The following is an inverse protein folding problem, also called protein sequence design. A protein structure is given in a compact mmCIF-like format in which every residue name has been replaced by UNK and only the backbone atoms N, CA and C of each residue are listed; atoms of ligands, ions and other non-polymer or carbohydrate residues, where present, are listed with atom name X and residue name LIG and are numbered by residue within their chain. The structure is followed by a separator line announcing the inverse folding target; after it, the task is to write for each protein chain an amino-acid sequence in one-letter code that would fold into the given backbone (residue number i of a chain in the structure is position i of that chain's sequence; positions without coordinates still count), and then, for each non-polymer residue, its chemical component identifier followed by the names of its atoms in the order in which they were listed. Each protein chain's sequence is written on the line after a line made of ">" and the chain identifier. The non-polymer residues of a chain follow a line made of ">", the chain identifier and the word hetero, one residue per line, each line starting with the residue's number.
data_IF_267113561432
#
_entry.id   IF_267113561432
#
_cell.length_a   1.000
_cell.length_b   1.000
_cell.length_c   1.000
_cell.angle_alpha   90.00
_cell.angle_beta   90.00
_cell.angle_gamma   90.00
#
_symmetry.space_group_name_H-M   'P 1'
#
loop_
_entity.id
_entity.type
_entity.pdbx_description
1 polymer ?
#
# COMPACT_ATOMS: atom_id res chain seq x y z
N UNK A 1 20.08 30.67 9.80
CA UNK A 1 18.92 30.46 8.76
C UNK A 1 19.61 29.77 7.68
N UNK A 2 19.01 28.88 6.71
CA UNK A 2 19.24 28.42 5.95
C UNK A 2 18.31 28.50 4.32
N UNK A 3 18.79 29.57 3.43
CA UNK A 3 17.68 29.43 1.85
C UNK A 3 17.92 28.92 1.51
N UNK A 4 17.10 27.74 0.98
CA UNK A 4 17.20 26.97 -0.07
C UNK A 4 16.17 27.06 -1.27
N UNK A 5 16.60 26.58 -2.39
CA UNK A 5 15.84 26.93 -3.29
C UNK A 5 14.93 26.07 -3.53
N UNK A 6 13.66 26.16 -3.48
CA UNK A 6 12.53 25.60 -4.28
C UNK A 6 12.56 23.97 -5.59
N UNK A 7 13.28 23.33 -4.81
CA UNK A 7 13.20 22.50 -6.12
C UNK A 7 11.66 22.15 -6.39
N UNK A 8 11.66 22.25 -7.72
CA UNK A 8 10.51 21.45 -8.41
C UNK A 8 10.35 19.94 -8.69
N UNK A 9 10.05 19.17 -7.11
CA UNK A 9 10.02 17.82 -7.51
C UNK A 9 8.91 17.90 -7.97
N UNK A 10 7.93 17.12 -9.66
CA UNK A 10 7.03 17.61 -9.84
C UNK A 10 5.66 17.01 -9.14
N UNK A 11 4.40 17.62 -9.26
CA UNK A 11 3.21 17.51 -8.48
C UNK A 11 3.07 15.95 -8.15
N UNK A 12 3.33 16.06 -6.77
CA UNK A 12 2.42 14.66 -5.97
C UNK A 12 1.04 14.26 -6.26
N UNK A 13 1.43 12.84 -6.78
CA UNK A 13 -0.10 12.88 -6.89
C UNK A 13 -0.60 12.27 -5.92
N UNK A 14 0.00 11.65 -4.62
CA UNK A 14 -0.95 10.56 -3.67
C UNK A 14 0.47 10.62 -3.03
N UNK A 15 -0.05 9.92 -1.46
CA UNK A 15 1.03 9.53 -0.30
C UNK A 15 0.30 7.98 -0.09
N UNK A 16 1.15 7.72 0.05
CA UNK A 16 1.31 6.28 0.22
C UNK A 16 1.36 5.91 2.34
N UNK A 17 0.63 5.64 2.70
CA UNK A 17 0.47 5.54 4.08
C UNK A 17 0.49 3.71 4.21
N UNK A 18 1.48 3.41 5.20
CA UNK A 18 1.28 1.87 5.90
C UNK A 18 0.85 1.57 7.18
N UNK A 19 -0.30 0.58 7.28
CA UNK A 19 -0.17 0.24 8.59
C UNK A 19 0.62 -0.86 9.51
N UNK A 20 1.64 -0.81 8.64
CA UNK A 20 2.81 -1.99 8.76
C UNK A 20 4.35 -1.40 8.92
N UNK A 21 5.20 -2.58 8.89
CA UNK A 21 6.52 -2.07 9.03
C UNK A 21 7.04 -1.45 7.80
N UNK A 22 8.44 -1.06 7.96
CA UNK A 22 9.26 -0.28 6.56
C UNK A 22 9.77 -1.67 5.44
N UNK A 23 9.27 -3.11 5.59
CA UNK A 23 9.34 -3.83 4.85
C UNK A 23 7.86 -3.50 4.00
N UNK A 24 6.88 -3.58 3.86
CA UNK A 24 5.96 -2.98 2.83
C UNK A 24 6.25 -2.26 1.91
N UNK A 25 6.23 -0.99 2.66
CA UNK A 25 6.52 0.66 1.88
C UNK A 25 8.05 -0.02 0.64
N UNK A 26 9.22 -0.86 1.18
CA UNK A 26 10.14 -1.17 0.13
C UNK A 26 9.77 -1.94 -0.36
N UNK A 27 9.19 -3.14 -0.59
CA UNK A 27 7.99 -4.11 -1.63
C UNK A 27 7.38 -2.87 -1.97
N UNK A 28 6.36 -1.88 -1.84
CA UNK A 28 5.54 -1.34 -2.56
C UNK A 28 6.37 -0.60 -3.87
N UNK A 29 7.64 0.07 -3.89
CA UNK A 29 8.19 0.97 -3.96
C UNK A 29 8.72 0.25 -5.29
N UNK A 30 9.42 -0.82 -5.12
CA UNK A 30 10.00 -2.59 -6.38
C UNK A 30 8.68 -2.25 -7.17
N UNK A 31 7.53 -2.23 -6.42
CA UNK A 31 6.15 -2.78 -7.41
C UNK A 31 5.60 -1.75 -7.81
N UNK A 32 5.93 -0.35 -7.64
CA UNK A 32 5.57 0.88 -8.00
C UNK A 32 6.51 1.13 -9.72
N UNK A 33 7.41 0.94 -8.87
CA UNK A 33 8.77 1.29 -10.16
C UNK A 33 8.58 0.36 -11.42
N UNK A 34 8.00 -0.58 -11.17
CA UNK A 34 7.28 -1.66 -12.49
C UNK A 34 6.56 -1.25 -13.08
N UNK A 35 5.36 -0.26 -13.20
CA UNK A 35 4.63 0.11 -13.61
C UNK A 35 4.75 1.58 -14.21
N UNK A 36 6.32 1.97 -14.36
CA UNK A 36 5.89 3.15 -14.72
C UNK A 36 5.44 4.46 -15.00
N UNK A 37 4.52 5.02 -14.00
CA UNK A 37 4.14 6.23 -13.77
C UNK A 37 4.61 7.49 -13.40
N UNK A 38 4.31 8.47 -14.61
CA UNK A 38 4.66 9.90 -14.46
C UNK A 38 4.42 10.39 -13.85
N UNK A 39 4.02 9.94 -11.90
CA UNK A 39 2.81 10.47 -11.41
C UNK A 39 3.89 10.11 -9.85
N UNK A 40 4.06 11.47 -8.90
CA UNK A 40 5.09 11.20 -7.78
C UNK A 40 4.27 10.33 -6.46
N UNK A 41 4.01 9.45 -6.19
CA UNK A 41 3.81 8.95 -4.80
C UNK A 41 4.59 9.40 -3.48
N UNK A 42 4.43 9.81 -2.75
CA UNK A 42 5.07 10.06 -1.60
C UNK A 42 4.62 9.17 -0.37
N UNK A 43 5.42 8.96 0.69
CA UNK A 43 5.24 8.85 1.89
C UNK A 43 5.78 9.48 2.75
N UNK A 44 4.51 10.04 3.37
CA UNK A 44 4.86 11.02 4.78
C UNK A 44 5.39 10.85 5.69
N UNK A 45 6.25 11.66 6.64
CA UNK A 45 6.85 11.58 7.56
C UNK A 45 6.03 11.96 8.46
N UNK A 46 5.68 11.57 9.59
CA UNK A 46 4.29 11.73 10.62
C UNK A 46 4.91 11.76 12.12
N UNK A 47 4.41 12.28 13.47
CA UNK A 47 4.27 12.16 14.36
C UNK A 47 3.86 11.15 15.01
N UNK A 48 2.88 10.20 14.04
CA UNK A 48 2.04 8.93 14.34
C UNK A 48 2.82 8.22 13.91
N UNK A 49 3.33 6.97 15.00
CA UNK A 49 4.15 6.06 14.86
C UNK A 49 4.00 4.73 15.23
N UNK A 50 2.56 4.23 15.25
CA UNK A 50 1.69 3.17 15.74
C UNK A 50 1.44 2.62 14.71
N UNK A 51 0.80 1.44 14.47
CA UNK A 51 0.61 0.53 13.47
C UNK A 51 -1.04 -0.11 13.67
N UNK A 52 -1.24 -0.44 11.54
CA UNK A 52 -2.77 -0.87 12.10
C UNK A 52 -3.50 0.02 11.69
N UNK A 53 -5.31 -0.17 11.12
CA UNK A 53 -5.79 0.65 10.36
C UNK A 53 -6.19 2.08 11.26
N UNK A 54 -6.46 1.91 12.47
CA UNK A 54 -6.60 3.01 13.19
C UNK A 54 -5.81 4.43 12.89
N UNK A 55 -4.50 4.13 13.76
CA UNK A 55 -3.55 5.06 13.21
C UNK A 55 -2.79 5.37 11.98
N UNK A 56 -3.46 4.25 11.37
CA UNK A 56 -3.27 4.80 9.44
C UNK A 56 -4.26 6.12 9.08
N UNK A 57 -5.38 5.68 9.42
CA UNK A 57 -6.99 6.84 9.17
C UNK A 57 -6.27 7.86 9.70
N UNK A 58 -5.83 8.19 11.37
CA UNK A 58 -5.87 9.16 11.90
C UNK A 58 -5.01 9.55 11.19
N UNK A 59 -3.63 9.52 10.92
CA UNK A 59 -3.08 9.74 9.64
C UNK A 59 -3.25 10.88 8.64
N UNK A 60 -4.28 10.39 8.38
CA UNK A 60 -4.98 10.28 6.56
C UNK A 60 -5.47 12.04 7.13
N UNK A 61 -6.33 11.81 8.43
CA UNK A 61 -6.95 12.84 9.11
C UNK A 61 -5.79 14.08 9.24
N UNK A 62 -4.78 13.86 9.93
CA UNK A 62 -4.03 14.39 10.44
C UNK A 62 -3.31 15.30 9.00
N UNK A 63 -3.18 14.77 7.82
CA UNK A 63 -2.74 15.90 6.71
C UNK A 63 -3.40 16.26 5.87
N UNK A 64 -4.71 15.60 5.71
CA UNK A 64 -5.60 16.74 5.39
C UNK A 64 -5.32 18.18 5.51
N UNK A 65 -5.56 18.67 7.28
CA UNK A 65 -5.16 19.71 7.67
C UNK A 65 -3.88 20.23 7.40
N UNK A 66 -3.16 20.13 6.63
CA UNK A 66 -1.69 19.86 6.46
C UNK A 66 -1.09 20.04 4.99
N UNK A 67 -1.51 19.69 4.03
CA UNK A 67 -1.23 19.33 2.84
C UNK A 67 -2.31 19.37 1.72
N UNK A 68 -2.22 20.05 0.31
CA UNK A 68 -3.17 20.06 -0.22
C UNK A 68 -3.57 18.73 -1.23
N UNK A 69 -2.73 17.57 -1.19
CA UNK A 69 -3.27 16.37 -1.72
C UNK A 69 -4.15 15.73 -0.94
N UNK A 70 -4.82 15.15 -1.86
CA UNK A 70 -6.33 14.16 -1.24
C UNK A 70 -6.30 12.83 -1.73
N UNK A 71 -5.56 12.62 -2.50
CA UNK A 71 -5.57 10.83 -2.79
C UNK A 71 -4.01 9.85 -2.00
N UNK A 72 -4.91 9.07 -1.19
CA UNK A 72 -4.42 8.54 -0.22
C UNK A 72 -4.08 6.70 -0.64
N UNK A 73 -2.91 6.33 -0.63
CA UNK A 73 -3.09 4.74 -0.98
C UNK A 73 -2.65 4.22 0.80
N UNK A 74 -3.40 3.48 1.15
CA UNK A 74 -3.27 2.45 1.99
C UNK A 74 -2.99 1.21 1.98
N UNK A 75 -1.97 0.63 2.59
CA UNK A 75 -1.36 -0.91 2.30
C UNK A 75 -0.93 -0.86 3.86
N UNK A 76 -1.87 -2.26 4.18
CA UNK A 76 -2.05 -2.93 5.09
C UNK A 76 -2.13 -4.54 4.91
N UNK A 77 -1.58 -5.43 6.20
CA UNK A 77 -1.68 -6.69 6.31
C UNK A 77 -3.59 -6.60 6.90
N UNK A 78 -3.81 -7.90 6.12
CA UNK A 78 -5.42 -8.88 6.48
C UNK A 78 -5.54 -8.95 8.06
N UNK A 79 -4.34 -8.91 8.83
CA UNK A 79 -4.58 -8.56 10.15
C UNK A 79 -5.03 -7.70 11.02
N UNK A 80 -5.32 -6.73 10.62
CA UNK A 80 -6.02 -5.36 10.90
C UNK A 80 -7.35 -4.99 9.95
N UNK A 81 -7.17 -5.98 8.65
CA UNK A 81 -8.57 -5.26 8.31
C UNK A 81 -9.10 -6.59 7.41
N UNK A 82 -10.61 -7.00 8.11
CA UNK A 82 -11.43 -8.53 7.65
C UNK A 82 -11.92 -8.36 6.66
N UNK A 83 -12.49 -6.80 6.50
CA UNK A 83 -13.48 -6.53 5.46
C UNK A 83 -13.89 -5.45 5.41
N UNK A 84 -14.51 -4.84 3.96
CA UNK A 84 -14.64 -3.45 3.93
C UNK A 84 -15.17 -2.96 4.83
N UNK A 85 -16.05 -3.30 6.08
CA UNK A 85 -17.03 -2.78 6.61
C UNK A 85 -16.03 -1.65 7.67
N UNK A 86 -14.66 -3.19 7.92
CA UNK A 86 -13.53 -2.40 9.03
C UNK A 86 -13.17 -1.22 8.49
N UNK A 87 -12.82 -1.02 7.53
CA UNK A 87 -12.32 0.48 6.88
C UNK A 87 -13.34 1.13 6.93
N UNK A 88 -14.65 0.96 6.37
CA UNK A 88 -15.47 1.99 6.29
C UNK A 88 -15.93 2.45 7.84
N UNK A 89 -16.15 1.68 8.44
CA UNK A 89 -16.56 2.26 10.16
C UNK A 89 -15.19 2.71 10.91
N UNK A 90 -14.15 2.34 10.81
CA UNK A 90 -12.97 3.47 10.58
C UNK A 90 -13.35 4.60 10.06
N UNK A 91 -13.14 4.96 8.80
CA UNK A 91 -13.36 6.08 8.33
C UNK A 91 -14.37 6.71 8.91
N UNK A 92 -15.71 6.73 9.63
CA UNK A 92 -16.47 6.66 9.98
C UNK A 92 -16.38 7.58 11.35
N UNK A 93 -15.72 6.99 11.98
CA UNK A 93 -15.21 6.69 13.43
C UNK A 93 -14.18 8.01 13.22
N UNK A 94 -13.27 8.32 12.27
CA UNK A 94 -12.36 9.25 12.30
C UNK A 94 -13.03 10.85 11.09
N UNK A 95 -14.37 11.03 11.49
CA UNK A 95 -15.48 11.89 10.82
C UNK A 95 -15.19 12.41 9.39
N UNK A 96 -14.83 10.83 8.48
CA UNK A 96 -14.94 10.81 7.43
C UNK A 96 -16.83 10.33 7.02
N UNK A 97 -17.32 11.36 6.04
CA UNK A 97 -18.14 10.92 5.33
C UNK A 97 -18.24 10.10 4.52
N UNK A 98 -18.80 9.15 3.94
CA UNK A 98 -18.21 7.64 2.60
C UNK A 98 -19.31 8.20 1.38
N UNK A 99 -18.39 9.31 0.81
CA UNK A 99 -19.53 9.38 -0.69
C UNK A 99 -19.33 8.38 -1.82
N UNK A 100 -18.96 7.57 -1.95
CA UNK A 100 -18.53 6.27 -2.72
C UNK A 100 -17.64 5.10 -2.44
N UNK A 101 -18.04 3.85 -2.13
CA UNK A 101 -17.56 2.74 -2.22
C UNK A 101 -17.20 2.08 -3.38
N UNK A 102 -16.28 1.61 -3.33
CA UNK A 102 -15.90 0.55 -4.92
C UNK A 102 -15.66 -0.80 -4.47
N UNK A 103 -15.53 -1.67 -4.72
CA UNK A 103 -14.72 -3.12 -4.95
C UNK A 103 -13.54 -3.02 -6.04
N UNK A 104 -12.42 -2.69 -5.79
CA UNK A 104 -11.32 -2.70 -6.82
C UNK A 104 -11.12 -4.02 -7.41
N UNK A 105 -11.56 -5.06 -6.28
CA UNK A 105 -10.92 -6.64 -6.35
C UNK A 105 -10.81 -7.65 -5.09
N UNK A 106 -10.21 -8.47 -5.18
CA UNK A 106 -10.70 -9.58 -3.83
C UNK A 106 -9.70 -8.41 -2.74
N UNK A 107 -10.16 -8.10 -1.67
CA UNK A 107 -9.74 -7.18 -0.70
C UNK A 107 -8.58 -6.17 -1.07
N UNK A 108 -9.23 -4.87 -2.75
CA UNK A 108 -8.93 -4.25 -2.62
C UNK A 108 -10.04 -2.73 -2.82
N UNK A 109 -9.98 -2.28 -2.20
CA UNK A 109 -11.12 -0.96 -1.94
C UNK A 109 -10.78 0.14 -2.41
N UNK A 110 -12.17 0.91 -3.19
CA UNK A 110 -11.70 2.45 -3.35
C UNK A 110 -12.96 3.46 -2.19
N UNK A 111 -12.52 4.03 -1.66
CA UNK A 111 -13.22 5.29 -0.85
C UNK A 111 -13.49 6.88 -1.42
N UNK A 112 -14.13 6.43 -2.20
CA UNK A 112 -14.33 8.82 -2.38
C UNK A 112 -15.08 9.36 -1.14
N UNK A 113 -14.40 9.81 -0.11
CA UNK A 113 -14.69 10.25 1.06
C UNK A 113 -14.83 11.98 0.96
N UNK A 114 -15.66 12.89 2.55
CA UNK A 114 -15.54 13.81 2.96
C UNK A 114 -15.22 14.43 4.32
N UNK A 115 -13.83 15.20 4.25
CA UNK A 115 -14.18 15.36 6.12
C UNK A 115 -13.54 17.18 5.83
N UNK A 116 -15.06 17.46 6.64
CA UNK A 116 -14.83 19.06 7.08
C UNK A 116 -15.17 19.61 4.97
N UNK A 117 -14.75 20.78 4.70
CA UNK A 117 -14.66 20.74 3.08
C UNK A 117 -13.59 19.96 2.32
N UNK A 118 -13.16 19.27 2.67
CA UNK A 118 -12.21 18.68 2.23
C UNK A 118 -12.74 17.17 0.86
N UNK A 119 -12.81 16.69 -0.17
CA UNK A 119 -12.97 15.55 -0.78
C UNK A 119 -11.63 15.24 -0.67
N UNK A 120 -11.90 13.82 -0.53
CA UNK A 120 -10.82 12.41 -0.58
C UNK A 120 -11.10 11.49 -0.92
N UNK A 121 -9.60 10.49 -1.58
CA UNK A 121 -9.57 9.42 -2.56
C UNK A 121 -8.35 8.44 -1.70
N UNK A 122 -9.60 7.33 -0.93
CA UNK A 122 -8.68 6.43 -0.05
C UNK A 122 -8.78 5.21 -0.78
N UNK A 123 -7.40 4.26 -1.58
CA UNK A 123 -7.63 3.22 -2.05
C UNK A 123 -6.74 2.17 -1.16
N UNK A 124 -7.61 1.60 -0.90
CA UNK A 124 -7.26 0.28 0.13
C UNK A 124 -6.35 -0.78 -0.34
N UNK A 125 -5.31 -1.26 -0.31
CA UNK A 125 -4.66 -2.42 -0.47
C UNK A 125 -4.46 -3.75 0.82
N UNK A 126 -5.21 -4.75 0.92
CA UNK A 126 -4.80 -5.49 2.02
C UNK A 126 -3.86 -6.54 1.69
N UNK A 127 -2.90 -6.79 2.23
CA UNK A 127 -1.55 -7.48 2.40
C UNK A 127 -1.79 -8.64 3.21
N UNK A 128 -1.42 -9.94 2.52
CA UNK A 128 -2.34 -11.55 3.04
C UNK A 128 -2.78 -12.61 2.43
N UNK A 129 -2.67 -13.43 3.19
CA UNK A 129 -4.44 -14.26 2.60
C UNK A 129 -4.69 -15.35 4.05
N UNK A 130 -5.99 -16.36 3.40
CA UNK A 130 -6.25 -16.85 4.85
C UNK A 130 -5.76 -17.96 5.63
N UNK A 131 -4.36 -18.13 5.44
CA UNK A 131 -3.80 -19.09 5.37
C UNK A 131 -2.11 -18.01 6.32
N UNK A 132 -2.14 -16.93 5.60
CA UNK A 132 -0.82 -16.22 6.68
C UNK A 132 -1.82 -14.41 6.58
N UNK A 133 -2.02 -14.19 7.14
CA UNK A 133 -2.69 -12.27 7.35
C UNK A 133 -1.74 -11.46 6.81
N UNK A 134 -0.75 -11.42 6.38
CA UNK A 134 0.93 -10.32 6.16
C UNK A 134 1.30 -10.94 4.42
N UNK A 135 1.98 -9.78 4.51
CA UNK A 135 2.70 -9.83 3.17
C UNK A 135 3.61 -11.20 2.63
N UNK A 136 3.99 -11.86 3.71
CA UNK A 136 4.74 -12.93 3.82
C UNK A 136 3.56 -13.93 2.90
N UNK A 137 2.45 -13.73 2.61
CA UNK A 137 1.74 -15.07 1.95
C UNK A 137 2.30 -14.36 0.08
N UNK A 138 1.75 -12.84 0.16
CA UNK A 138 2.62 -12.66 -1.33
C UNK A 138 3.74 -12.71 -1.92
N UNK A 139 4.58 -12.94 -1.08
CA UNK A 139 6.12 -13.31 -1.36
C UNK A 139 6.13 -14.97 -1.02
N UNK A 140 4.97 -15.88 -0.75
CA UNK A 140 5.45 -17.13 -1.12
C UNK A 140 4.68 -17.19 -2.22
N UNK A 141 3.31 -16.37 -2.41
CA UNK A 141 3.12 -16.59 -4.09
C UNK A 141 3.96 -16.36 -4.60
N UNK A 142 5.35 -15.53 -4.42
CA UNK A 142 5.74 -14.83 -5.45
C UNK A 142 6.68 -15.64 -6.32
N UNK A 143 7.62 -16.17 -5.11
CA UNK A 143 8.24 -17.58 -5.03
C UNK A 143 7.86 -18.70 -5.69
N UNK A 144 6.45 -19.39 -5.53
CA UNK A 144 5.93 -20.23 -6.26
C UNK A 144 5.55 -20.10 -7.54
N UNK A 145 5.28 -19.09 -8.17
CA UNK A 145 4.81 -18.20 -9.66
C UNK A 145 5.60 -18.43 -10.04
N UNK A 146 7.18 -17.98 -9.74
CA UNK A 146 7.99 -17.52 -10.61
C UNK A 146 8.97 -18.78 -10.67
N UNK A 147 9.56 -19.36 -9.64
CA UNK A 147 10.63 -20.51 -9.27
C UNK A 147 9.54 -21.57 -9.07
N UNK A 148 8.36 -21.87 -9.49
CA UNK A 148 7.88 -22.62 -8.78
C UNK A 148 7.97 -23.83 -7.41
N UNK A 149 8.42 -23.36 -6.64
CA UNK A 149 9.11 -24.04 -5.23
C UNK A 149 8.23 -23.42 -4.38
N UNK A 150 7.39 -24.01 -3.43
CA UNK A 150 6.67 -24.14 -1.93
C UNK A 150 6.94 -23.73 -0.91
N UNK A 151 7.35 -22.53 -0.65
CA UNK A 151 7.44 -22.14 0.72
C UNK A 151 6.48 -21.68 1.67
N UNK A 152 6.71 -21.99 2.63
CA UNK A 152 5.99 -21.58 3.98
C UNK A 152 5.57 -20.20 3.87
N UNK A 153 4.51 -19.55 3.79
CA UNK A 153 4.27 -17.71 4.42
C UNK A 153 4.77 -17.50 5.30
N UNK A 154 5.54 -17.90 6.07
CA UNK A 154 6.58 -17.30 7.37
C UNK A 154 7.70 -16.40 7.29
N UNK A 155 7.58 -15.28 8.42
CA UNK A 155 9.09 -14.55 7.82
C UNK A 155 10.84 -15.46 8.05
N UNK A 156 10.40 -16.90 8.62
CA UNK A 156 11.76 -17.35 8.84
C UNK A 156 12.18 -18.17 7.73
N UNK A 157 10.94 -18.68 7.19
CA UNK A 157 11.20 -19.91 5.99
C UNK A 157 11.69 -19.05 4.95
N UNK A 158 10.87 -17.73 4.42
CA UNK A 158 11.02 -16.44 3.14
C UNK A 158 12.54 -16.41 3.46
N UNK A 159 12.64 -15.93 4.29
CA UNK A 159 14.28 -15.18 5.00
C UNK A 159 15.10 -16.21 4.64
N UNK A 160 15.30 -17.69 4.72
CA UNK A 160 16.13 -18.28 4.86
C UNK A 160 15.89 -18.73 3.43
N UNK A 161 15.43 -18.95 2.72
CA UNK A 161 14.78 -19.23 1.15
C UNK A 161 15.56 -18.23 0.28
N UNK A 162 15.41 -16.75 0.56
CA UNK A 162 15.61 -15.47 0.36
C UNK A 162 17.58 -15.74 0.20
N UNK A 163 17.74 -16.12 1.38
CA UNK A 163 19.61 -16.48 1.88
C UNK A 163 19.93 -17.21 0.91
N UNK A 164 19.71 -18.22 0.89
CA UNK A 164 20.30 -19.30 0.19
C UNK A 164 20.25 -19.08 -1.46
N UNK A 165 19.54 -18.02 -1.97
CA UNK A 165 19.89 -17.34 -3.07
C UNK A 165 20.96 -16.08 -3.18
N UNK A 166 21.29 -15.82 -2.06
CA UNK A 166 21.68 -14.38 -2.37
C UNK A 166 20.79 -13.88 -2.65
N UNK A 167 19.53 -13.44 -2.58
CA UNK A 167 18.42 -12.53 -2.92
C UNK A 167 18.18 -11.32 -1.46
N UNK A 168 17.83 -10.39 -1.72
CA UNK A 168 16.85 -9.79 -0.60
C UNK A 168 15.67 -9.97 -1.36
N UNK A 169 14.39 -9.32 -0.80
CA UNK A 169 12.86 -9.31 -1.15
C UNK A 169 13.00 -8.38 -2.14
N UNK A 170 13.49 -7.01 -2.07
CA UNK A 170 13.62 -5.95 -3.05
C UNK A 170 14.06 -6.82 -4.21
N UNK A 171 15.07 -7.52 -4.17
CA UNK A 171 15.38 -7.69 -5.14
C UNK A 171 14.42 -8.95 -6.24
N UNK A 172 13.98 -10.12 -5.47
CA UNK A 172 13.23 -10.94 -5.62
C UNK A 172 11.94 -10.25 -6.85
N UNK A 173 11.76 -9.01 -5.91
CA UNK A 173 10.25 -8.28 -6.32
C UNK A 173 11.28 -7.25 -8.15
N UNK A 174 12.47 -6.91 -7.96
CA UNK A 174 12.79 -6.19 -9.25
C UNK A 174 13.36 -7.19 -10.23
N UNK A 175 13.54 -8.48 -10.07
CA UNK A 175 13.88 -9.50 -10.90
C UNK A 175 12.67 -10.08 -11.76
N UNK A 176 11.56 -10.05 -11.34
CA UNK A 176 10.39 -10.91 -11.23
C UNK A 176 9.49 -9.91 -12.41
N UNK A 177 8.82 -11.01 -13.52
CA UNK A 177 8.50 -9.45 -14.65
C UNK A 177 6.95 -9.76 -14.06
N UNK A 178 6.02 -8.82 -14.43
CA UNK A 178 5.23 -8.15 -14.16
C UNK A 178 3.63 -9.64 -14.34
N UNK A 179 3.75 -10.14 -14.85
CA UNK A 179 2.49 -11.43 -15.29
C UNK A 179 2.87 -11.95 -13.25
N UNK A 180 4.15 -12.60 -12.85
CA UNK A 180 4.46 -13.44 -11.87
C UNK A 180 3.60 -11.95 -10.30
N UNK A 181 4.22 -11.22 -10.42
CA UNK A 181 3.53 -9.83 -9.82
C UNK A 181 2.55 -9.60 -9.56
N UNK A 182 1.59 -9.69 -10.91
CA UNK A 182 0.07 -9.39 -10.85
C UNK A 182 -0.53 -10.43 -10.09
N UNK A 183 0.23 -11.60 -10.60
CA UNK A 183 -0.34 -13.19 -9.56
C UNK A 183 -0.37 -13.24 -8.38
N UNK A 184 1.04 -12.58 -7.81
CA UNK A 184 1.21 -12.64 -6.30
C UNK A 184 0.77 -11.29 -5.39
N UNK A 185 0.90 -10.10 -6.34
CA UNK A 185 0.19 -8.92 -5.10
C UNK A 185 -0.97 -8.09 -6.32
N UNK A 186 -1.65 -8.67 -6.51
CA UNK A 186 -3.21 -8.44 -7.16
C UNK A 186 -3.55 -6.97 -6.69
N UNK A 187 -3.95 -7.37 -5.28
CA UNK A 187 -4.40 -5.88 -4.68
C UNK A 187 -3.60 -4.82 -4.75
N UNK A 188 -2.40 -4.67 -4.63
CA UNK A 188 -1.73 -3.84 -4.75
C UNK A 188 -1.49 -2.92 -6.51
N UNK A 189 -1.00 -4.08 -7.05
CA UNK A 189 -1.23 -3.90 -8.44
C UNK A 189 -2.51 -3.06 -9.23
N UNK A 190 -3.45 -3.87 -8.33
CA UNK A 190 -4.84 -3.40 -9.20
C UNK A 190 -4.93 -1.54 -8.67
N UNK A 191 -4.91 -0.89 -7.94
CA UNK A 191 -4.64 -0.20 -7.14
C UNK A 191 -3.43 1.00 -7.56
N UNK A 192 -2.23 0.24 -7.98
CA UNK A 192 -1.39 0.85 -9.05
C UNK A 192 -1.71 1.39 -9.93
N UNK A 193 -2.87 0.58 -10.61
CA UNK A 193 -3.08 0.71 -12.32
C UNK A 193 -4.01 1.58 -12.07
N UNK A 194 -5.14 1.33 -11.07
CA UNK A 194 -6.40 2.88 -10.90
C UNK A 194 -6.02 4.00 -10.91
N UNK A 195 -4.92 4.39 -9.69
CA UNK A 195 -4.17 5.78 -9.38
C UNK A 195 -3.58 6.39 -10.69
N UNK A 196 -2.93 5.24 -11.38
CA UNK A 196 -2.14 5.38 -13.23
C UNK A 196 -2.82 5.86 -14.09
N UNK A 197 -4.60 5.82 -14.28
CA UNK A 197 -5.48 5.94 -14.71
C UNK A 197 -5.83 7.54 -14.12
N UNK A 198 -5.85 7.94 -12.80
CA UNK A 198 -6.70 8.78 -12.58
C UNK A 198 -5.91 10.03 -13.14
N UNK A 199 -6.57 10.70 -13.95
CA UNK A 199 -5.46 12.21 -14.63
C UNK A 199 -5.99 13.49 -13.67
#
# INVERSE_FOLDING_TARGET
>A
MKIVEASFEGTVHAYMLTGNGPRDIRIMKELASKYNHNKLIKIPQTPIKERGLQPTIKTIAYLLDKVTINKYILVIDREHVESVETCRNTLIKHGFEIVEETSLGEKSWYFKARRGGSEIHIYVAVSGCERQKSIECNIAKLIKSRYGEQVKPDKNTIKRWLKNRSLRDVDLIRKTGRKHLERAFPQHIKILKEIAKDS
#
